data_IF_161385783332
#
_entry.id   IF_161385783332
#
_cell.length_a   1.000
_cell.length_b   1.000
_cell.length_c   1.000
_cell.angle_alpha   90.00
_cell.angle_beta   90.00
_cell.angle_gamma   90.00
#
_symmetry.space_group_name_H-M   'P 1'
#
loop_
_entity.id
_entity.type
_entity.pdbx_description
1 polymer ?
#
# COMPACT_ATOMS: atom_id res chain seq x y z
N UNK A 1 9.25 -6.50 5.58
CA UNK A 1 8.84 -5.46 5.03
C UNK A 1 8.85 -3.99 4.98
N UNK A 2 9.29 -3.39 6.34
CA UNK A 2 9.28 -2.11 6.31
C UNK A 2 10.97 -1.35 5.74
N UNK A 3 12.05 -2.29 5.09
CA UNK A 3 13.23 -1.53 5.06
C UNK A 3 12.81 -1.43 2.95
N UNK A 4 11.76 -2.26 2.60
CA UNK A 4 12.06 -2.71 1.10
C UNK A 4 12.03 -1.65 0.61
N UNK A 5 11.19 -0.36 0.48
CA UNK A 5 10.81 0.51 -0.02
C UNK A 5 12.59 2.08 0.17
N UNK A 6 13.35 1.45 0.70
CA UNK A 6 14.70 1.63 0.75
C UNK A 6 15.37 1.37 -0.39
N UNK A 7 15.05 0.15 -1.19
CA UNK A 7 15.48 -0.78 -1.78
C UNK A 7 14.52 -0.56 -3.28
N UNK A 8 13.53 -0.06 -3.28
CA UNK A 8 12.46 0.01 -4.39
C UNK A 8 12.95 1.80 -4.98
N UNK A 9 12.93 2.80 -3.82
CA UNK A 9 12.68 3.90 -4.34
C UNK A 9 13.88 4.82 -4.78
N UNK A 10 13.83 5.57 -5.22
CA UNK A 10 15.12 6.57 -5.17
C UNK A 10 14.99 8.03 -4.51
N UNK A 11 13.39 8.04 -4.63
CA UNK A 11 13.34 9.82 -3.68
C UNK A 11 13.12 9.71 -2.45
N UNK A 12 13.45 10.36 -1.41
CA UNK A 12 13.18 10.52 -0.22
C UNK A 12 12.51 10.31 0.42
N UNK A 13 10.94 10.64 -0.13
CA UNK A 13 9.45 10.70 0.26
C UNK A 13 9.13 9.41 -0.05
N UNK A 14 9.62 8.48 -1.00
CA UNK A 14 9.14 7.11 -0.97
C UNK A 14 10.21 6.08 -0.62
N UNK A 15 11.46 6.25 -0.35
CA UNK A 15 12.34 5.33 -0.14
C UNK A 15 12.32 5.16 1.69
N UNK A 16 11.39 6.04 2.20
CA UNK A 16 11.82 5.99 3.85
C UNK A 16 10.12 5.69 4.61
N UNK A 17 10.01 4.90 5.84
CA UNK A 17 8.80 4.42 6.88
C UNK A 17 8.22 6.39 6.83
N UNK A 18 7.11 6.34 6.87
CA UNK A 18 6.18 7.46 8.34
C UNK A 18 7.21 7.54 9.29
N UNK A 19 8.24 6.88 9.78
CA UNK A 19 8.74 7.45 11.15
C UNK A 19 10.08 8.27 11.02
N UNK A 20 10.41 8.21 9.78
CA UNK A 20 12.02 9.36 9.25
C UNK A 20 12.76 7.94 9.57
N UNK A 21 14.51 9.09 10.17
CA UNK A 21 15.35 8.35 10.32
C UNK A 21 15.67 9.05 11.79
N UNK A 22 16.37 8.42 12.56
CA UNK A 22 16.73 8.36 13.52
C UNK A 22 17.83 9.52 14.05
N UNK A 23 18.65 9.75 12.98
CA UNK A 23 19.68 10.15 12.95
C UNK A 23 18.80 12.03 11.92
N UNK A 24 18.22 11.90 11.49
CA UNK A 24 17.67 12.84 11.17
C UNK A 24 16.90 13.49 11.94
N UNK A 25 16.36 12.83 12.84
CA UNK A 25 15.58 13.23 13.78
C UNK A 25 15.99 13.94 14.81
N UNK A 26 17.43 13.36 15.20
CA UNK A 26 18.17 13.85 16.56
C UNK A 26 19.04 15.27 16.11
N UNK A 27 19.01 15.43 14.38
CA UNK A 27 19.49 16.80 13.99
C UNK A 27 18.35 17.91 13.41
N UNK A 28 17.03 17.79 14.09
CA UNK A 28 16.32 18.67 13.32
C UNK A 28 16.74 20.03 14.61
N UNK A 29 17.13 21.07 13.61
CA UNK A 29 16.90 22.15 14.59
C UNK A 29 15.58 23.04 14.42
N UNK A 30 15.17 23.77 15.28
CA UNK A 30 14.21 24.94 15.47
C UNK A 30 13.44 25.46 14.42
N UNK A 31 14.72 25.95 13.57
CA UNK A 31 13.98 26.95 12.71
C UNK A 31 13.47 26.02 11.24
N UNK A 32 14.13 24.91 11.03
CA UNK A 32 13.19 23.77 9.93
C UNK A 32 12.33 23.43 10.84
N UNK A 33 11.71 23.47 11.80
CA UNK A 33 10.67 23.17 12.43
C UNK A 33 9.75 24.23 12.22
N UNK A 34 10.00 25.38 12.20
CA UNK A 34 8.96 26.51 12.26
C UNK A 34 8.94 26.87 10.78
N UNK A 35 9.74 26.15 9.90
CA UNK A 35 9.56 26.60 8.97
C UNK A 35 8.56 25.93 8.36
N UNK A 36 8.83 24.27 8.24
CA UNK A 36 7.90 23.54 8.31
C UNK A 36 6.48 23.31 8.73
N UNK A 37 6.36 24.14 9.98
CA UNK A 37 4.95 24.21 10.45
C UNK A 37 4.63 25.64 9.44
N UNK A 38 5.09 26.45 9.51
CA UNK A 38 4.91 27.78 8.36
C UNK A 38 4.17 27.03 6.89
N UNK A 39 5.32 26.29 6.25
CA UNK A 39 4.17 25.55 5.19
C UNK A 39 3.66 24.97 5.16
N UNK A 40 3.60 23.94 6.18
CA UNK A 40 2.85 22.72 6.06
C UNK A 40 0.92 22.66 6.46
N UNK A 41 1.34 23.38 7.80
CA UNK A 41 0.35 23.64 8.30
C UNK A 41 -0.30 25.26 7.86
N UNK A 42 -0.01 25.93 6.58
CA UNK A 42 -0.70 26.30 6.26
C UNK A 42 -2.34 26.26 6.14
N UNK A 43 -3.23 27.21 6.22
CA UNK A 43 -4.56 26.90 6.05
C UNK A 43 -5.11 26.73 4.70
N UNK A 44 -4.28 27.18 3.29
CA UNK A 44 -4.65 26.73 2.24
C UNK A 44 -4.40 25.61 1.64
N UNK A 45 -3.76 24.87 2.87
CA UNK A 45 -3.40 22.90 2.28
C UNK A 45 -4.00 22.25 3.13
N UNK A 46 -5.29 22.62 3.89
CA UNK A 46 -6.15 22.48 5.01
C UNK A 46 -6.80 22.38 4.77
N UNK A 47 -7.67 20.65 4.64
CA UNK A 47 -9.04 20.05 4.61
C UNK A 47 -10.11 19.96 5.57
N UNK A 48 -10.95 20.66 5.75
CA UNK A 48 -12.02 20.59 7.05
C UNK A 48 -12.81 19.62 6.82
N UNK A 49 -13.15 18.56 7.19
CA UNK A 49 -14.06 17.61 6.60
C UNK A 49 -15.49 17.86 8.34
N UNK A 50 -17.05 18.01 7.70
CA UNK A 50 -17.62 17.82 8.94
C UNK A 50 -18.71 17.38 8.49
N UNK A 51 -18.85 15.94 9.23
CA UNK A 51 -19.95 14.88 9.04
C UNK A 51 -20.58 14.68 10.00
N UNK A 52 -22.42 14.60 10.09
CA UNK A 52 -23.06 14.42 10.93
C UNK A 52 -24.33 15.25 10.97
N UNK A 53 -25.04 15.61 11.86
CA UNK A 53 -26.67 16.27 11.83
C UNK A 53 -26.10 17.94 12.11
N UNK A 54 -26.15 18.52 10.41
CA UNK A 54 -25.74 19.67 10.58
C UNK A 54 -26.52 20.08 9.31
N UNK A 55 -26.52 21.42 9.31
CA UNK A 55 -27.21 22.34 8.60
C UNK A 55 -25.86 22.93 7.90
N UNK A 56 -26.07 22.67 6.30
CA UNK A 56 -24.58 23.02 5.01
C UNK A 56 -24.83 24.60 5.25
N UNK A 57 -26.00 25.49 5.19
CA UNK A 57 -26.20 26.58 5.02
C UNK A 57 -25.57 27.52 6.35
N UNK A 58 -25.80 26.91 7.51
CA UNK A 58 -24.99 27.44 8.90
C UNK A 58 -23.84 27.42 9.07
N UNK A 59 -23.15 26.13 8.49
CA UNK A 59 -21.81 26.22 8.38
C UNK A 59 -21.21 27.29 7.28
N UNK A 60 -21.32 27.48 6.20
CA UNK A 60 -21.31 28.11 4.82
C UNK A 60 -21.00 29.44 5.54
N UNK A 61 -21.77 30.20 6.68
CA UNK A 61 -22.34 31.34 7.17
C UNK A 61 -20.89 31.51 8.45
N UNK A 62 -20.58 30.36 9.14
CA UNK A 62 -19.40 30.48 10.45
C UNK A 62 -18.40 30.01 9.82
N UNK A 63 -18.37 29.75 8.37
CA UNK A 63 -16.59 28.94 8.03
C UNK A 63 -15.79 30.38 7.47
N UNK A 64 -16.23 31.68 7.34
CA UNK A 64 -15.64 32.51 6.63
C UNK A 64 -15.74 33.12 7.86
N UNK A 65 -15.95 33.56 9.10
CA UNK A 65 -15.71 33.77 10.29
C UNK A 65 -14.69 33.47 10.90
N UNK A 66 -14.40 32.02 11.11
CA UNK A 66 -13.31 31.01 11.58
C UNK A 66 -12.21 31.37 11.13
N UNK A 67 -12.22 31.07 9.85
CA UNK A 67 -11.01 30.79 9.30
C UNK A 67 -10.80 31.61 8.32
N UNK A 68 -11.48 32.50 7.55
CA UNK A 68 -11.40 33.78 6.88
C UNK A 68 -11.44 33.35 5.39
N UNK A 69 -11.63 34.11 4.53
CA UNK A 69 -11.11 33.89 2.77
C UNK A 69 -9.46 33.36 2.76
N UNK A 70 -9.35 32.44 2.37
CA UNK A 70 -8.00 31.98 1.47
C UNK A 70 -8.01 31.10 0.09
N UNK A 71 -6.89 31.70 -0.61
CA UNK A 71 -6.81 31.15 -1.56
C UNK A 71 -6.57 29.88 -1.62
N UNK A 72 -7.29 28.62 -1.94
CA UNK A 72 -6.80 27.22 -1.67
C UNK A 72 -5.84 26.70 -2.52
N UNK A 73 -5.35 26.07 -2.01
CA UNK A 73 -3.80 25.54 -2.61
C UNK A 73 -4.00 24.33 -3.10
N UNK A 74 -3.54 23.84 -4.51
CA UNK A 74 -4.04 22.65 -5.35
C UNK A 74 -2.66 21.59 -4.09
N UNK A 75 -3.61 20.38 -4.17
CA UNK A 75 -2.33 19.42 -3.51
C UNK A 75 -1.02 19.22 -3.54
N UNK A 76 0.04 18.51 -3.12
CA UNK A 76 1.70 18.72 -3.13
C UNK A 76 1.78 17.34 -3.99
N UNK A 77 2.00 17.24 -5.35
CA UNK A 77 2.16 15.99 -6.41
C UNK A 77 3.45 15.56 -5.76
N UNK A 78 3.18 14.10 -5.70
CA UNK A 78 3.99 13.23 -5.21
C UNK A 78 5.55 13.12 -6.25
N UNK A 79 6.89 13.22 -6.00
CA UNK A 79 7.90 12.68 -6.54
C UNK A 79 7.47 11.82 -7.44
N UNK A 80 8.00 12.43 -8.56
CA UNK A 80 8.10 10.64 -9.44
C UNK A 80 9.15 10.10 -9.21
N UNK A 81 8.94 8.73 -9.30
CA UNK A 81 10.12 7.68 -9.26
C UNK A 81 10.13 7.28 -10.51
N UNK A 82 11.82 7.02 -10.71
CA UNK A 82 12.84 6.39 -12.05
C UNK A 82 11.96 5.24 -12.31
N UNK A 83 12.16 4.42 -13.32
CA UNK A 83 11.53 2.81 -13.65
C UNK A 83 12.18 2.20 -12.61
N UNK A 84 11.42 1.15 -12.02
CA UNK A 84 11.82 0.22 -11.29
C UNK A 84 13.06 -1.07 -11.80
N UNK A 85 14.06 -0.82 -11.28
CA UNK A 85 15.21 -2.01 -11.73
C UNK A 85 15.47 -3.44 -10.81
N UNK A 86 15.24 -4.70 -11.02
CA UNK A 86 15.55 -5.52 -10.36
C UNK A 86 16.50 -5.12 -9.67
N UNK A 87 16.45 -5.50 -8.09
CA UNK A 87 17.38 -5.47 -7.23
C UNK A 87 17.30 -6.28 -5.90
N UNK A 88 17.88 -6.47 -5.26
CA UNK A 88 18.14 -7.66 -4.48
C UNK A 88 18.81 -7.38 -3.21
N UNK A 89 18.44 -7.10 -1.89
CA UNK A 89 19.40 -6.62 -0.95
C UNK A 89 19.16 -7.89 0.46
N UNK A 90 19.99 -7.89 1.36
CA UNK A 90 20.11 -8.26 2.24
C UNK A 90 20.34 -7.93 3.40
N UNK A 91 20.07 -8.25 4.93
CA UNK A 91 20.26 -8.15 6.20
C UNK A 91 20.25 -8.67 7.08
N UNK A 92 20.77 -8.72 8.13
CA UNK A 92 21.05 -9.29 9.26
C UNK A 92 20.04 -9.14 10.58
N UNK A 93 19.47 -9.62 10.99
CA UNK A 93 18.24 -9.36 11.95
C UNK A 93 18.31 -10.46 12.97
N UNK A 94 18.86 -9.63 14.41
CA UNK A 94 19.47 -10.45 15.45
C UNK A 94 18.90 -10.86 16.36
N UNK A 95 17.27 -10.58 15.99
CA UNK A 95 16.00 -10.84 16.98
C UNK A 95 15.04 -11.59 16.20
N UNK A 96 15.48 -11.97 15.06
CA UNK A 96 14.64 -12.68 13.99
C UNK A 96 14.80 -14.01 14.25
N UNK A 97 13.95 -15.05 14.54
CA UNK A 97 14.16 -16.73 14.83
C UNK A 97 13.76 -17.47 13.76
N UNK A 98 13.82 -17.06 12.70
CA UNK A 98 13.55 -17.48 11.05
C UNK A 98 14.42 -16.59 9.73
N UNK A 99 14.56 -17.21 8.89
CA UNK A 99 15.08 -16.64 8.04
C UNK A 99 13.59 -15.65 7.04
N UNK A 100 13.75 -14.62 6.18
CA UNK A 100 12.66 -14.49 5.62
C UNK A 100 12.81 -13.07 4.52
N UNK A 101 12.06 -13.30 3.31
CA UNK A 101 11.84 -12.52 2.84
C UNK A 101 11.17 -11.33 1.91
N UNK A 102 11.21 -10.19 1.98
CA UNK A 102 10.14 -9.34 1.70
C UNK A 102 10.62 -8.85 0.43
N UNK A 103 9.53 -9.20 -0.83
CA UNK A 103 9.48 -9.14 -2.34
C UNK A 103 8.28 -7.93 -2.39
N UNK A 104 8.99 -6.88 -3.52
CA UNK A 104 7.75 -5.69 -3.48
C UNK A 104 8.28 -5.88 -5.46
N UNK A 105 6.59 -5.07 -5.82
CA UNK A 105 6.59 -5.13 -7.62
C UNK A 105 6.17 -3.27 -7.06
N UNK A 106 6.65 -3.18 -8.55
CA UNK A 106 5.98 -1.87 -9.01
C UNK A 106 4.48 -2.26 -9.44
N UNK A 107 4.01 -1.22 -9.11
CA UNK A 107 2.46 -0.71 -9.68
C UNK A 107 1.70 0.65 -10.20
N UNK A 108 1.26 1.03 -10.75
CA UNK A 108 0.59 2.32 -10.74
C UNK A 108 0.31 2.98 -10.13
N UNK A 109 1.17 3.81 -9.35
CA UNK A 109 -0.10 4.85 -8.20
C UNK A 109 -1.46 5.12 -8.50
N UNK A 110 -2.20 5.13 -7.49
CA UNK A 110 -3.98 5.59 -7.66
C UNK A 110 -4.11 7.47 -8.57
N UNK A 111 -2.86 8.13 -8.92
CA UNK A 111 -2.96 9.25 -9.69
C UNK A 111 -2.92 9.13 -10.65
N UNK A 112 -1.66 7.85 -11.03
CA UNK A 112 -1.45 7.90 -12.37
C UNK A 112 -2.38 6.61 -13.39
N UNK A 113 -2.80 5.87 -12.29
CA UNK A 113 -3.77 4.60 -13.15
C UNK A 113 -4.44 4.18 -12.09
N UNK A 114 -5.47 4.58 -11.78
CA UNK A 114 -6.70 4.15 -10.22
C UNK A 114 -7.23 2.85 -10.84
N UNK A 115 -7.69 2.49 -12.76
CA UNK A 115 -7.64 1.23 -12.61
C UNK A 115 -7.16 0.22 -12.43
N UNK A 116 -5.84 0.60 -12.98
CA UNK A 116 -4.78 -0.34 -12.31
C UNK A 116 -4.24 -0.58 -11.41
N UNK A 117 -4.40 0.17 -10.21
CA UNK A 117 -4.44 0.62 -9.35
C UNK A 117 -4.94 -0.47 -8.20
N UNK A 118 -6.53 -0.18 -8.45
CA UNK A 118 -7.83 -0.91 -8.02
C UNK A 118 -7.20 -2.48 -8.61
N UNK A 119 -7.05 -2.71 -9.66
CA UNK A 119 -6.92 -4.48 -10.24
C UNK A 119 -5.94 -4.95 -8.85
N UNK A 120 -4.71 -3.87 -8.65
CA UNK A 120 -3.77 -4.97 -7.81
C UNK A 120 -4.17 -4.66 -6.30
N UNK A 121 -4.85 -4.23 -6.01
CA UNK A 121 -6.00 -3.87 -4.77
C UNK A 121 -6.54 -5.24 -4.44
N UNK A 122 -7.06 -5.72 -5.43
CA UNK A 122 -8.16 -6.56 -5.72
C UNK A 122 -7.35 -7.75 -5.73
N UNK A 123 -6.12 -8.42 -6.70
CA UNK A 123 -5.03 -9.02 -6.85
C UNK A 123 -4.57 -9.54 -5.47
N UNK A 124 -4.28 -8.14 -4.54
CA UNK A 124 -3.78 -8.62 -3.11
C UNK A 124 -4.69 -9.66 -2.29
N UNK A 125 -5.75 -8.84 -2.35
CA UNK A 125 -7.02 -9.71 -1.64
C UNK A 125 -7.30 -11.43 -1.94
N UNK A 126 -7.38 -11.45 -3.38
CA UNK A 126 -7.02 -12.76 -4.04
C UNK A 126 -6.00 -13.56 -3.66
N UNK A 127 -4.84 -13.03 -3.51
CA UNK A 127 -3.77 -13.62 -3.19
C UNK A 127 -3.47 -14.00 -1.27
N UNK A 128 -4.25 -13.19 -1.06
CA UNK A 128 -4.44 -13.52 0.70
C UNK A 128 -5.04 -14.86 0.38
N UNK A 129 -6.11 -14.54 0.16
CA UNK A 129 -7.21 -15.91 0.16
C UNK A 129 -6.70 -17.00 -0.29
N UNK A 130 -5.57 -17.05 -1.04
CA UNK A 130 -5.21 -17.91 -2.34
C UNK A 130 -4.03 -18.52 -1.19
N UNK A 131 -2.87 -17.94 -0.88
CA UNK A 131 -1.80 -18.33 0.41
C UNK A 131 -2.49 -19.91 0.93
N UNK A 132 -4.06 -19.55 1.45
CA UNK A 132 -4.25 -20.63 2.06
C UNK A 132 -3.94 -22.07 1.27
N UNK A 133 -4.58 -21.95 -0.04
CA UNK A 133 -4.38 -23.23 -0.81
C UNK A 133 -3.02 -23.40 -1.54
N UNK A 134 -2.30 -22.51 -1.94
CA UNK A 134 -1.16 -23.15 -1.93
C UNK A 134 -0.68 -24.19 -0.59
N UNK A 135 -1.01 -23.83 0.11
CA UNK A 135 -0.99 -24.88 1.47
C UNK A 135 -0.84 -26.48 1.49
N UNK A 136 -1.37 -26.71 0.78
CA UNK A 136 -1.76 -28.39 0.66
C UNK A 136 -0.59 -28.89 -0.09
N UNK A 137 0.49 -28.04 -0.91
CA UNK A 137 1.96 -28.89 -0.83
C UNK A 137 3.03 -27.98 -0.30
N UNK A 138 2.57 -27.89 1.24
CA UNK A 138 3.26 -27.10 2.43
C UNK A 138 4.68 -27.23 2.45
N UNK A 139 5.82 -26.66 2.02
CA UNK A 139 6.72 -26.97 1.84
C UNK A 139 7.84 -25.84 1.64
N UNK A 140 6.79 -24.20 1.00
CA UNK A 140 7.75 -23.63 0.50
C UNK A 140 7.16 -22.10 0.40
N UNK A 141 5.95 -21.75 0.59
CA UNK A 141 4.91 -20.63 0.98
C UNK A 141 4.40 -20.86 1.79
N UNK A 142 5.53 -20.34 3.13
CA UNK A 142 5.15 -20.02 4.13
C UNK A 142 3.87 -18.85 4.30
N UNK A 143 2.93 -18.79 5.19
CA UNK A 143 2.17 -17.43 5.35
C UNK A 143 2.58 -16.61 4.79
N UNK A 144 1.84 -16.06 3.83
CA UNK A 144 2.37 -14.87 3.40
C UNK A 144 1.43 -13.61 3.81
N UNK A 145 2.31 -12.53 4.02
CA UNK A 145 1.09 -11.47 3.52
C UNK A 145 1.20 -10.54 2.54
N UNK A 146 0.02 -10.58 1.59
CA UNK A 146 0.16 -9.58 0.81
C UNK A 146 0.09 -8.15 1.09
N UNK A 147 0.41 -6.91 0.13
CA UNK A 147 -0.32 -5.80 0.31
C UNK A 147 -0.50 -4.73 -0.60
N UNK A 148 -1.47 -4.10 -1.05
CA UNK A 148 -0.95 -2.92 -1.32
C UNK A 148 -0.56 -1.10 -0.43
N UNK A 149 0.29 -0.81 -1.28
CA UNK A 149 0.82 0.34 -0.46
C UNK A 149 1.95 0.41 0.74
N UNK A 150 2.20 0.95 1.03
CA UNK A 150 3.26 1.23 2.27
C UNK A 150 2.38 0.56 3.52
N UNK A 151 1.63 1.52 3.95
CA UNK A 151 0.73 1.69 5.35
C UNK A 151 -0.39 2.06 5.26
N UNK A 152 -1.09 1.95 5.97
CA UNK A 152 -2.76 2.18 6.13
C UNK A 152 -3.28 1.37 4.79
N UNK A 153 -4.43 1.95 4.80
CA UNK A 153 -5.33 1.72 3.59
C UNK A 153 -4.64 2.22 2.07
N UNK A 154 -4.89 1.17 1.14
CA UNK A 154 -4.58 1.53 0.10
C UNK A 154 -4.59 2.41 -0.65
N UNK A 155 -6.22 3.36 -0.44
CA UNK A 155 -6.55 4.13 -1.09
C UNK A 155 -6.16 5.90 -0.46
N UNK A 156 -5.11 6.00 0.85
CA UNK A 156 -4.75 6.51 1.01
C UNK A 156 -3.68 6.96 0.95
N UNK A 157 -3.03 7.17 -0.46
CA UNK A 157 -1.85 7.12 -0.77
C UNK A 157 -2.17 7.71 -2.49
N UNK A 158 -0.90 8.99 -2.59
CA UNK A 158 -0.66 9.57 -3.82
C UNK A 158 0.57 9.17 -4.97
N UNK A 159 1.72 8.63 -3.92
CA UNK A 159 2.79 8.17 -4.88
C UNK A 159 2.59 6.81 -5.69
N UNK A 160 3.85 6.21 -5.88
CA UNK A 160 3.98 5.08 -6.69
C UNK A 160 3.88 3.97 -6.02
N UNK A 161 2.57 3.12 -6.93
CA UNK A 161 1.90 1.94 -6.07
C UNK A 161 2.83 0.88 -5.99
N UNK A 162 2.88 0.15 -4.92
CA UNK A 162 3.43 -0.87 -4.57
C UNK A 162 2.90 -2.09 -4.30
N UNK A 163 2.95 -3.35 -4.66
CA UNK A 163 2.81 -5.03 -4.27
C UNK A 163 3.67 -5.08 -3.77
N UNK A 164 3.93 -5.71 -2.20
CA UNK A 164 4.49 -6.84 -1.71
C UNK A 164 4.17 -7.59 -0.87
N UNK A 165 4.51 -8.96 -0.57
CA UNK A 165 4.92 -9.75 0.41
C UNK A 165 6.12 -9.96 1.02
N UNK A 166 6.05 -10.28 2.23
CA UNK A 166 6.68 -10.94 3.73
C UNK A 166 6.65 -12.14 3.75
N UNK A 167 7.31 -13.10 3.41
CA UNK A 167 7.14 -14.51 3.44
C UNK A 167 8.48 -15.69 4.50
N UNK A 168 8.07 -16.06 5.50
CA UNK A 168 9.56 -16.79 6.37
C UNK A 168 9.85 -17.70 5.41
N UNK A 169 11.07 -17.99 5.47
CA UNK A 169 11.61 -19.05 4.40
C UNK A 169 11.63 -20.26 5.62
N UNK A 170 10.65 -21.66 4.74
CA UNK A 170 10.88 -22.72 5.54
C UNK A 170 12.33 -23.47 5.75
N UNK A 171 12.57 -23.91 6.58
CA UNK A 171 13.98 -24.89 6.95
C UNK A 171 14.44 -25.34 5.53
N UNK A 172 15.66 -24.74 5.03
CA UNK A 172 16.17 -25.97 4.00
C UNK A 172 16.10 -24.81 2.71
N UNK A 173 14.69 -24.16 2.58
CA UNK A 173 14.85 -23.17 1.42
C UNK A 173 15.79 -21.82 1.26
N UNK A 174 15.99 -21.33 0.33
CA UNK A 174 16.67 -19.85 0.38
C UNK A 174 15.83 -18.89 -0.24
N UNK A 175 15.67 -17.34 0.41
CA UNK A 175 14.86 -16.96 -0.65
C UNK A 175 14.90 -16.61 -2.07
N UNK A 176 15.88 -17.12 -2.98
CA UNK A 176 16.00 -17.18 -4.32
C UNK A 176 14.49 -17.81 -4.64
N UNK A 177 14.80 -19.47 -4.37
CA UNK A 177 14.12 -20.07 -4.52
C UNK A 177 12.66 -19.49 -4.33
N UNK A 178 12.03 -18.82 -2.91
CA UNK A 178 10.74 -18.52 -2.66
C UNK A 178 10.44 -17.27 -3.88
N UNK A 179 11.80 -16.22 -4.28
CA UNK A 179 11.15 -15.35 -4.86
C UNK A 179 10.89 -16.03 -6.56
N UNK A 180 10.97 -16.87 -6.81
CA UNK A 180 10.91 -17.88 -8.14
C UNK A 180 9.65 -18.52 -7.97
N UNK A 181 9.30 -19.00 -6.99
CA UNK A 181 7.86 -19.71 -6.96
C UNK A 181 7.04 -18.72 -6.74
N UNK A 182 6.91 -17.54 -6.25
CA UNK A 182 6.04 -16.75 -5.81
C UNK A 182 5.92 -16.05 -7.48
N UNK A 183 7.01 -16.12 -8.47
CA UNK A 183 6.89 -15.53 -9.45
C UNK A 183 6.26 -17.02 -10.43
N UNK A 184 6.57 -17.72 -10.74
CA UNK A 184 5.61 -19.04 -10.77
C UNK A 184 4.46 -18.49 -10.65
N UNK A 185 3.79 -18.87 -9.27
CA UNK A 185 2.62 -18.61 -8.73
C UNK A 185 1.47 -17.89 -9.55
N UNK A 186 2.01 -16.46 -9.29
CA UNK A 186 1.76 -15.59 -9.85
C UNK A 186 1.14 -15.43 -11.58
N UNK A 187 2.20 -15.84 -12.54
CA UNK A 187 2.38 -16.38 -13.65
C UNK A 187 1.07 -17.13 -13.79
N UNK A 188 1.09 -18.44 -12.77
CA UNK A 188 -0.12 -19.72 -13.43
C UNK A 188 -1.11 -19.23 -13.23
N UNK A 189 -1.00 -18.37 -11.84
CA UNK A 189 -2.67 -17.97 -10.95
C UNK A 189 -3.73 -17.75 -12.04
N UNK A 190 -3.95 -16.83 -12.83
CA UNK A 190 -5.23 -16.49 -13.45
C UNK A 190 -5.81 -17.93 -14.80
N UNK A 191 -4.98 -18.77 -14.63
CA UNK A 191 -5.57 -20.02 -15.71
C UNK A 191 -6.03 -21.44 -14.72
N UNK A 192 -5.82 -20.87 -12.98
CA UNK A 192 -6.14 -21.64 -12.00
C UNK A 192 -8.19 -21.55 -12.18
N UNK A 193 -8.93 -22.71 -11.93
CA UNK A 193 -10.59 -22.35 -12.44
C UNK A 193 -11.00 -21.75 -11.06
N UNK A 194 -10.59 -21.77 -10.30
CA UNK A 194 -11.18 -21.13 -9.29
C UNK A 194 -10.87 -19.45 -9.13
N UNK A 195 -9.85 -18.81 -9.75
CA UNK A 195 -9.17 -17.59 -9.70
C UNK A 195 -10.24 -16.70 -10.01
N UNK A 196 -11.48 -17.35 -11.23
CA UNK A 196 -12.38 -15.86 -11.23
C UNK A 196 -13.20 -16.03 -10.68
N UNK A 197 -13.67 -17.11 -9.58
CA UNK A 197 -14.35 -16.88 -7.89
C UNK A 197 -14.00 -16.10 -6.99
N UNK A 198 -12.76 -16.63 -6.92
CA UNK A 198 -11.63 -16.02 -5.97
C UNK A 198 -12.04 -14.39 -6.11
N UNK A 199 -11.77 -13.67 -7.61
CA UNK A 199 -11.50 -12.65 -7.86
C UNK A 199 -13.27 -11.83 -7.44
N UNK A 200 -14.37 -12.42 -7.94
CA UNK A 200 -15.75 -11.91 -7.91
C UNK A 200 -16.09 -12.30 -5.77
N UNK A 201 -15.40 -12.65 -5.51
CA UNK A 201 -15.27 -13.01 -3.92
C UNK A 201 -14.67 -11.62 -3.59
N UNK A 202 -13.25 -11.40 -3.34
CA UNK A 202 -12.26 -10.61 -3.16
C UNK A 202 -13.19 -8.78 -3.60
N UNK A 203 -13.76 -8.85 -4.86
CA UNK A 203 -14.35 -7.65 -4.94
C UNK A 203 -15.63 -7.54 -4.28
N UNK A 204 -16.60 -8.34 -3.77
CA UNK A 204 -17.73 -8.48 -3.03
C UNK A 204 -17.41 -7.64 -1.47
N UNK A 205 -16.38 -8.54 -1.01
CA UNK A 205 -15.69 -8.42 0.49
C UNK A 205 -14.88 -7.21 0.32
N UNK A 206 -14.15 -7.11 -0.51
CA UNK A 206 -13.91 -5.26 -0.51
C UNK A 206 -14.49 -4.42 -0.27
N UNK A 207 -15.51 -4.49 -1.33
CA UNK A 207 -17.00 -3.37 -1.40
C UNK A 207 -17.93 -3.63 -0.11
N UNK A 208 -18.11 -5.02 0.65
CA UNK A 208 -18.73 -4.87 1.98
C UNK A 208 -17.49 -4.09 3.29
N UNK A 209 -16.73 -4.09 2.90
CA UNK A 209 -15.40 -3.89 4.20
C UNK A 209 -15.75 -2.10 3.98
N UNK A 210 -15.46 -1.76 2.72
CA UNK A 210 -15.86 -0.53 2.25
C UNK A 210 -17.46 0.13 2.98
N UNK A 211 -18.13 -0.35 2.69
CA UNK A 211 -19.57 0.14 3.09
C UNK A 211 -19.69 -0.20 4.43
N UNK A 212 -19.43 -1.47 4.77
CA UNK A 212 -19.23 -1.33 6.60
C UNK A 212 -19.01 -0.14 7.10
N UNK A 213 -17.77 -0.04 6.51
CA UNK A 213 -16.58 1.00 7.38
C UNK A 213 -17.36 2.57 6.99
N UNK A 214 -18.23 2.78 5.75
CA UNK A 214 -18.80 4.06 5.90
C UNK A 214 -20.29 4.20 6.48
N UNK A 215 -21.00 3.17 7.26
CA UNK A 215 -21.60 3.01 8.52
C UNK A 215 -21.04 4.01 9.35
N UNK A 216 -19.61 4.20 10.01
CA UNK A 216 -19.13 4.96 10.94
C UNK A 216 -18.73 6.32 10.21
N UNK A 217 -19.46 7.27 10.78
CA UNK A 217 -19.63 8.62 10.54
C UNK A 217 -18.14 9.82 10.78
N UNK A 218 -16.82 8.79 11.66
CA UNK A 218 -15.92 9.05 11.62
C UNK A 218 -14.99 8.60 10.38
N UNK A 219 -15.04 7.27 9.73
CA UNK A 219 -14.98 7.04 8.50
C UNK A 219 -15.38 7.62 7.81
N UNK A 220 -16.16 7.96 7.57
CA UNK A 220 -17.00 9.23 6.30
C UNK A 220 -16.45 9.96 6.40
N UNK A 221 -16.30 10.51 7.37
CA UNK A 221 -15.27 12.03 7.44
C UNK A 221 -13.73 11.75 6.70
N UNK A 222 -13.26 10.65 7.62
CA UNK A 222 -11.86 10.53 6.79
C UNK A 222 -11.56 10.37 5.55
N UNK A 223 -12.80 9.55 5.02
CA UNK A 223 -12.37 9.04 3.64
C UNK A 223 -12.83 10.05 2.70
N UNK A 224 -13.74 11.02 3.38
CA UNK A 224 -14.27 12.61 2.64
C UNK A 224 -12.76 13.85 2.35
N UNK A 225 -12.38 13.74 3.93
CA UNK A 225 -11.20 14.80 4.29
C UNK A 225 -9.98 14.18 2.90
N UNK A 226 -9.67 12.27 2.75
CA UNK A 226 -8.32 11.94 1.98
C UNK A 226 -8.72 12.54 0.53
N UNK A 227 -10.05 12.17 -0.02
CA UNK A 227 -10.98 11.99 -0.94
C UNK A 227 -10.34 13.27 -1.54
N UNK A 228 -10.76 14.57 -0.65
CA UNK A 228 -10.69 16.05 -0.89
C UNK A 228 -9.55 16.52 -1.49
N UNK A 229 -8.35 15.94 0.06
CA UNK A 229 -7.02 16.21 -0.04
C UNK A 229 -6.30 15.99 -1.23
N UNK A 230 -6.47 14.67 -1.31
CA UNK A 230 -5.52 13.50 -2.02
C UNK A 230 -6.21 13.65 -4.10
N UNK A 231 -7.13 13.68 -4.11
CA UNK A 231 -7.45 13.30 -5.10
C UNK A 231 -8.49 14.70 -5.58
N UNK A 232 -9.11 15.85 -4.76
CA UNK A 232 -9.87 16.79 -5.28
C UNK A 232 -11.02 16.50 -5.18
N UNK A 233 -11.85 15.09 -4.59
CA UNK A 233 -12.97 14.63 -4.58
C UNK A 233 -13.53 14.17 -3.68
N UNK A 234 -14.09 14.73 -3.32
CA UNK A 234 -15.31 14.40 -1.88
C UNK A 234 -16.39 13.25 -1.49
N UNK A 235 -16.14 12.77 -2.90
CA UNK A 235 -17.21 11.11 -3.35
C UNK A 235 -16.03 9.99 -3.73
N UNK A 236 -15.00 10.49 -3.48
CA UNK A 236 -13.94 9.48 -3.39
C UNK A 236 -14.36 7.63 -3.24
N UNK A 237 -14.75 7.51 -2.04
CA UNK A 237 -15.37 6.48 -1.38
C UNK A 237 -16.68 5.94 -1.67
N UNK A 238 -17.31 6.95 -2.79
CA UNK A 238 -18.15 6.42 -3.07
C UNK A 238 -18.01 6.03 -4.50
N UNK A 239 -17.28 6.27 -5.43
CA UNK A 239 -16.70 5.92 -6.97
C UNK A 239 -15.87 4.42 -6.47
N UNK A 240 -14.98 4.76 -5.17
CA UNK A 240 -14.20 3.45 -5.38
C UNK A 240 -15.11 1.99 -5.28
N UNK A 241 -16.49 2.35 -4.28
CA UNK A 241 -17.28 1.13 -4.05
C UNK A 241 -17.28 0.55 -5.43
N UNK A 242 -17.99 1.78 -6.46
CA UNK A 242 -18.31 1.18 -7.58
C UNK A 242 -16.65 0.62 -8.62
N UNK A 243 -15.85 1.27 -8.42
CA UNK A 243 -15.08 0.94 -9.45
C UNK A 243 -14.24 -0.70 -8.77
N UNK A 244 -14.24 -0.90 -7.68
CA UNK A 244 -14.03 -2.24 -7.25
C UNK A 244 -15.20 -3.23 -7.94
N UNK A 245 -16.29 -3.01 -7.70
CA UNK A 245 -17.10 -3.91 -8.68
C UNK A 245 -16.98 -4.16 -9.96
N UNK A 246 -16.51 -2.73 -10.74
CA UNK A 246 -16.54 -2.70 -12.28
C UNK A 246 -15.58 -3.28 -12.43
N UNK A 247 -14.63 -3.64 -12.21
CA UNK A 247 -12.80 -3.93 -12.41
C UNK A 247 -13.43 -5.01 -12.90
N UNK A 248 -12.96 -5.46 -14.29
CA UNK A 248 -12.82 -6.48 -14.80
C UNK A 248 -12.35 -7.71 -14.53
N UNK A 249 -12.28 -9.18 -14.42
CA UNK A 249 -11.48 -9.86 -14.29
C UNK A 249 -10.01 -10.07 -14.77
N UNK A 250 -10.26 -9.93 -16.44
CA UNK A 250 -9.15 -9.92 -17.22
C UNK A 250 -8.21 -8.92 -16.64
N UNK A 251 -8.44 -7.92 -16.03
CA UNK A 251 -7.42 -6.94 -15.73
C UNK A 251 -6.97 -7.19 -14.49
N UNK A 252 -7.22 -7.65 -13.43
CA UNK A 252 -6.72 -8.40 -12.03
C UNK A 252 -5.51 -9.65 -12.84
N UNK A 253 -6.18 -10.09 -13.68
CA UNK A 253 -5.35 -11.26 -14.57
C UNK A 253 -3.85 -10.81 -15.03
N UNK A 254 -4.79 -10.01 -15.79
CA UNK A 254 -3.35 -9.37 -16.64
C UNK A 254 -2.16 -8.54 -15.60
N UNK A 255 -2.66 -8.34 -14.49
CA UNK A 255 -2.01 -7.40 -13.62
C UNK A 255 -0.97 -8.97 -12.92
N UNK A 256 -1.81 -9.70 -12.45
CA UNK A 256 -0.88 -10.80 -12.25
C UNK A 256 0.41 -11.98 -12.99
N UNK A 257 -0.25 -11.99 -14.10
CA UNK A 257 0.73 -11.95 -15.19
C UNK A 257 2.00 -10.86 -15.18
N UNK A 258 1.40 -9.55 -15.03
CA UNK A 258 2.40 -8.30 -15.18
C UNK A 258 3.29 -8.20 -14.08
N UNK A 259 2.66 -8.93 -12.65
CA UNK A 259 3.87 -9.00 -11.66
C UNK A 259 4.41 -9.98 -11.74
N UNK A 260 4.18 -10.94 -12.29
CA UNK A 260 5.11 -12.23 -12.46
C UNK A 260 6.57 -12.17 -13.29
N UNK A 261 6.07 -11.40 -14.39
CA UNK A 261 7.20 -10.78 -15.52
C UNK A 261 7.83 -9.67 -15.08
N UNK A 262 6.93 -8.64 -14.61
CA UNK A 262 7.72 -7.36 -14.02
C UNK A 262 9.34 -6.71 -13.35
N UNK A 263 9.93 -5.90 -13.35
CA UNK A 263 10.61 -5.85 -12.36
C UNK A 263 10.60 -6.07 -10.51
N UNK A 264 11.28 -6.31 -9.78
CA UNK A 264 11.45 -6.83 -8.42
C UNK A 264 12.27 -6.74 -7.67
N UNK A 265 12.04 -5.81 -6.80
CA UNK A 265 13.22 -5.90 -5.46
C UNK A 265 12.55 -6.78 -4.19
N UNK A 266 13.80 -7.67 -4.04
CA UNK A 266 13.47 -8.23 -2.89
C UNK A 266 14.43 -8.16 -1.81
N UNK A 267 14.40 -8.59 -0.51
CA UNK A 267 15.36 -8.11 0.29
C UNK A 267 14.99 -9.27 1.78
N UNK A 268 16.30 -10.19 1.79
CA UNK A 268 16.24 -11.17 2.48
C UNK A 268 16.69 -9.92 4.25
N UNK A 269 15.84 -10.99 4.85
CA UNK A 269 16.64 -10.86 6.60
C UNK A 269 16.95 -12.57 7.01
N UNK A 270 17.89 -12.04 7.26
CA UNK A 270 18.62 -13.84 8.01
C UNK A 270 18.58 -13.35 9.33
N UNK A 271 17.93 -14.38 9.96
CA UNK A 271 17.88 -14.25 11.54
C UNK A 271 19.06 -15.32 12.30
N UNK A 272 18.55 -15.09 13.57
CA UNK A 272 19.34 -16.49 14.18
C UNK A 272 19.09 -17.68 14.04
N UNK A 273 19.96 -18.21 13.24
CA UNK A 273 19.43 -19.63 13.06
C UNK A 273 20.05 -20.02 14.37
N UNK A 274 19.78 -21.19 15.09
CA UNK A 274 20.18 -21.79 16.58
C UNK A 274 21.11 -22.67 15.84
N UNK A 275 22.22 -22.45 14.88
CA UNK A 275 23.54 -23.08 14.87
C UNK A 275 24.00 -24.29 16.20
N UNK A 276 23.29 -25.12 15.97
CA UNK A 276 23.27 -26.71 16.99
C UNK A 276 24.17 -26.94 16.26
N UNK A 277 25.65 -26.04 16.07
CA UNK A 277 27.56 -27.27 16.17
C UNK A 277 27.04 -28.18 17.03
N UNK A 278 27.19 -29.22 17.14
CA UNK A 278 27.45 -30.09 17.81
C UNK A 278 28.60 -30.30 18.76
N UNK A 279 29.25 -29.84 19.60
CA UNK A 279 30.30 -29.92 20.62
C UNK A 279 29.76 -32.14 20.79
#
# INVERSE_FOLDING_TARGET
MFKLPELMYQTFTNSHNGYGDVRSISAIERPVIENFLRSAYDASSATLTIVGDVDSVDLASIMPIEFGDRDVSRPVHAEAEPPLVSRTGSRYDSVANADRVAIGFEVPGPLEGLPAYVSAVLLTEVLDSFTHLLADDARILGRGRWRTGRNGSPFDQVGPGLVAVDLECATGSSPEVLVREVQAALNSLPDDPGFRHSVQAAQREAQMALLVDLDNLLSVASWTAVGSALFGNANHQWEMSKLLMKTPYEAVAQTARLLARGSRVWLASRGLRDHGDGR
#
